data_IF_146258773876
#
_entry.id   IF_146258773876
#
_cell.length_a   1.000
_cell.length_b   1.000
_cell.length_c   1.000
_cell.angle_alpha   90.00
_cell.angle_beta   90.00
_cell.angle_gamma   90.00
#
_symmetry.space_group_name_H-M   'P 1'
#
loop_
_entity.id
_entity.type
_entity.pdbx_description
1 polymer ?
#
# COMPACT_ATOMS: atom_id res chain seq x y z
N UNK A 1 -7.03 -11.46 0.12
CA UNK A 1 -6.79 -11.39 1.61
C UNK A 1 -5.01 -12.06 1.49
N UNK A 2 -5.46 -13.08 1.94
CA UNK A 2 -4.10 -14.17 2.49
C UNK A 2 -3.08 -13.82 1.57
N UNK A 3 -3.31 -13.64 -0.17
CA UNK A 3 -1.88 -13.55 -0.95
C UNK A 3 -1.61 -11.86 -0.74
N UNK A 4 -2.26 -11.57 -0.38
CA UNK A 4 -1.58 -10.00 -0.51
C UNK A 4 -1.40 -9.66 1.14
N UNK A 5 -1.36 -10.41 2.13
CA UNK A 5 -0.53 -10.24 2.98
C UNK A 5 0.86 -10.56 3.19
N UNK A 6 0.63 -12.01 2.48
CA UNK A 6 1.53 -13.23 1.98
C UNK A 6 2.90 -12.16 1.13
N UNK A 7 2.22 -11.55 0.35
CA UNK A 7 3.26 -10.38 -0.28
C UNK A 7 3.56 -9.14 0.72
N UNK A 8 2.90 -8.80 1.07
CA UNK A 8 3.39 -7.62 2.21
C UNK A 8 4.58 -8.27 3.85
N UNK A 9 4.50 -9.40 4.28
CA UNK A 9 5.55 -9.81 4.61
C UNK A 9 6.62 -10.73 3.95
N UNK A 10 6.79 -11.15 2.67
CA UNK A 10 7.61 -11.34 1.56
C UNK A 10 8.52 -9.64 1.36
N UNK A 11 7.62 -9.04 1.38
CA UNK A 11 8.16 -7.66 0.73
C UNK A 11 9.36 -7.18 2.08
N UNK A 12 8.71 -7.33 3.17
CA UNK A 12 9.15 -6.93 4.45
C UNK A 12 10.35 -7.38 4.58
N UNK A 13 10.47 -9.38 4.76
CA UNK A 13 11.55 -10.18 4.92
C UNK A 13 12.76 -9.84 3.54
N UNK A 14 12.53 -9.42 2.49
CA UNK A 14 13.57 -8.95 1.51
C UNK A 14 14.27 -8.05 1.29
N UNK A 15 13.56 -7.03 1.86
CA UNK A 15 14.09 -5.49 1.95
C UNK A 15 14.68 -4.74 3.68
N UNK A 16 13.67 -5.70 4.33
CA UNK A 16 14.10 -5.13 5.89
C UNK A 16 13.22 -4.09 6.88
N UNK A 17 12.71 -4.00 8.00
CA UNK A 17 11.99 -3.40 8.63
C UNK A 17 11.85 -1.77 8.44
N UNK A 18 12.43 -1.58 7.89
CA UNK A 18 13.32 0.10 8.05
C UNK A 18 12.78 0.86 6.79
N UNK A 19 11.76 0.15 6.01
CA UNK A 19 11.49 0.60 4.49
C UNK A 19 9.93 0.98 4.72
N UNK A 20 9.29 1.47 3.85
CA UNK A 20 8.22 2.16 3.44
C UNK A 20 7.75 1.04 1.88
N UNK A 21 5.92 1.18 1.65
CA UNK A 21 5.65 0.48 0.50
C UNK A 21 5.22 1.45 -0.34
N UNK A 22 5.77 1.82 -1.14
CA UNK A 22 4.91 3.07 -2.34
C UNK A 22 3.72 2.13 -3.10
N UNK A 23 2.47 2.67 -3.29
CA UNK A 23 1.47 2.02 -3.36
C UNK A 23 0.54 2.82 -4.33
N UNK A 24 0.28 2.27 -5.67
CA UNK A 24 -0.28 3.00 -6.37
C UNK A 24 -1.41 2.03 -6.72
N UNK A 25 -2.55 2.42 -6.19
CA UNK A 25 -4.19 1.67 -6.66
C UNK A 25 -4.50 1.61 -7.53
N UNK A 26 -4.37 1.27 -8.42
CA UNK A 26 -5.29 0.84 -9.98
C UNK A 26 -6.35 0.27 -9.88
N UNK A 27 -7.37 0.25 -8.97
CA UNK A 27 -8.43 -0.85 -9.04
C UNK A 27 -9.86 0.03 -8.73
N UNK A 28 -11.06 -0.97 -8.17
CA UNK A 28 -11.93 -0.43 -7.61
C UNK A 28 -12.30 -0.15 -6.21
N UNK A 29 -12.55 1.15 -5.78
CA UNK A 29 -12.86 1.56 -4.55
C UNK A 29 -12.53 0.40 -3.44
N UNK A 30 -13.55 -1.07 -3.74
CA UNK A 30 -14.07 -1.48 -2.46
C UNK A 30 -12.77 -2.42 -2.64
N UNK A 31 -11.79 -2.88 -3.35
CA UNK A 31 -10.62 -3.70 -3.63
C UNK A 31 -9.23 -2.61 -2.97
N UNK A 32 -9.32 -1.43 -2.87
CA UNK A 32 -8.88 -0.89 -2.63
C UNK A 32 -9.00 -0.23 -0.82
N UNK A 33 -10.01 -0.42 -0.42
CA UNK A 33 -10.31 -0.61 0.94
C UNK A 33 -10.08 -2.27 1.79
N UNK A 34 -10.41 -2.77 1.05
CA UNK A 34 -9.80 -4.28 1.53
C UNK A 34 -8.73 -4.70 1.36
N UNK A 35 -7.61 -3.63 0.73
CA UNK A 35 -6.24 -3.72 0.87
C UNK A 35 -5.83 -2.94 2.32
N UNK A 36 -6.01 -1.68 2.38
CA UNK A 36 -6.04 -1.56 3.57
C UNK A 36 -6.35 -1.85 4.94
N UNK A 37 -7.93 -2.36 5.03
CA UNK A 37 -7.99 -3.83 6.43
C UNK A 37 -6.98 -4.74 6.03
N UNK A 38 -6.43 -5.13 4.93
CA UNK A 38 -5.58 -5.92 5.35
C UNK A 38 -4.23 -5.73 6.54
N UNK A 39 -3.65 -4.83 6.00
CA UNK A 39 -2.62 -3.92 6.45
C UNK A 39 -2.60 -3.79 8.16
N UNK A 40 -1.64 -4.19 8.80
CA UNK A 40 -1.50 -4.16 10.48
C UNK A 40 -0.25 -2.80 10.83
N UNK A 41 -0.32 -2.00 11.06
CA UNK A 41 0.02 -1.15 12.02
C UNK A 41 1.34 -1.39 12.63
N UNK A 42 0.84 -2.82 13.37
CA UNK A 42 2.73 -3.16 14.02
C UNK A 42 3.23 -3.81 13.87
N UNK A 43 2.74 -4.96 12.02
CA UNK A 43 3.52 -5.88 11.48
C UNK A 43 3.84 -5.81 10.41
N UNK A 44 3.25 -4.73 9.27
CA UNK A 44 3.43 -4.33 8.21
C UNK A 44 4.11 -2.89 7.80
N UNK A 45 4.77 -2.87 7.12
CA UNK A 45 5.62 -1.13 6.65
C UNK A 45 4.78 -0.76 6.41
N UNK A 46 5.03 0.87 6.95
CA UNK A 46 4.46 1.77 6.80
C UNK A 46 3.97 1.56 5.29
N UNK A 47 2.71 2.35 4.73
CA UNK A 47 2.23 2.22 3.50
C UNK A 47 2.25 4.05 2.73
N UNK A 48 2.75 4.84 1.55
CA UNK A 48 2.57 5.47 0.80
C UNK A 48 2.31 5.23 -0.24
N UNK A 49 0.26 6.10 -0.04
CA UNK A 49 -0.48 5.68 -1.03
C UNK A 49 -0.49 6.94 -1.83
N UNK A 50 -0.51 6.70 -3.08
CA UNK A 50 -0.38 7.64 -4.66
C UNK A 50 -1.94 7.02 -5.14
N UNK A 51 -2.21 8.75 -5.18
CA UNK A 51 -3.62 8.60 -5.81
C UNK A 51 -3.55 8.92 -7.44
N UNK A 52 -4.11 8.30 -8.61
CA UNK A 52 -3.90 9.06 -10.06
C UNK A 52 -5.10 9.90 -10.40
N UNK A 53 -4.65 10.94 -10.39
CA UNK A 53 -5.41 12.22 -10.83
C UNK A 53 -5.63 12.99 -12.01
N UNK A 54 -6.86 12.42 -13.15
CA UNK A 54 -6.84 12.92 -14.53
C UNK A 54 -6.63 14.28 -14.99
N UNK A 55 -6.49 15.09 -14.10
CA UNK A 55 -6.43 16.44 -13.98
C UNK A 55 -4.61 16.83 -13.96
N UNK A 56 -3.89 16.39 -13.58
CA UNK A 56 -2.37 16.31 -13.92
C UNK A 56 -1.72 15.31 -14.62
N UNK A 57 -2.69 14.18 -15.05
CA UNK A 57 -2.32 13.25 -15.93
C UNK A 57 -1.00 12.23 -15.48
N UNK A 58 -1.30 11.68 -13.87
CA UNK A 58 -0.15 10.80 -13.01
C UNK A 58 -0.43 10.79 -12.00
N UNK A 59 0.46 9.79 -11.13
CA UNK A 59 -0.18 9.63 -9.37
C UNK A 59 0.35 10.42 -8.69
N UNK A 60 -0.18 10.91 -8.07
CA UNK A 60 0.35 12.00 -6.76
C UNK A 60 0.26 11.45 -5.52
N UNK A 61 1.18 11.86 -4.65
CA UNK A 61 0.77 11.18 -3.06
C UNK A 61 -0.37 11.92 -2.44
N UNK A 62 -1.13 10.92 -2.01
CA UNK A 62 -2.31 11.39 -0.96
C UNK A 62 -2.06 11.18 0.15
N UNK A 63 -1.41 9.93 0.89
CA UNK A 63 -1.28 9.98 1.84
C UNK A 63 -0.70 8.35 2.69
N UNK A 64 0.17 9.00 4.12
CA UNK A 64 0.65 7.89 4.16
C UNK A 64 0.08 6.94 5.55
N UNK A 65 0.14 5.61 5.45
CA UNK A 65 -0.72 4.81 6.65
C UNK A 65 0.89 4.37 7.42
N UNK A 66 0.73 4.67 8.88
CA UNK A 66 1.87 4.09 9.71
C UNK A 66 1.18 3.72 10.93
#
# INVERSE_FOLDING_TARGET
>A
KKVFRELLNEIKYRHGEENEINIFPAAPVAINVEIGRAWMPKADLPLKVYDQNRKTNGFQYALTIQ
#
